data_IF_723943975156
#
_entry.id   IF_723943975156
#
_cell.length_a   1.000
_cell.length_b   1.000
_cell.length_c   1.000
_cell.angle_alpha   90.00
_cell.angle_beta   90.00
_cell.angle_gamma   90.00
#
_symmetry.space_group_name_H-M   'P 1'
#
loop_
_entity.id
_entity.type
_entity.pdbx_description
1 polymer ?
#
# COMPACT_ATOMS: atom_id res chain seq x y z
N UNK A 1 24.36 -0.52 -20.31
CA UNK A 1 22.92 -0.66 -20.84
C UNK A 1 22.37 1.05 -20.89
N UNK A 2 21.54 1.14 -21.92
CA UNK A 2 20.65 2.75 -22.03
C UNK A 2 20.03 2.27 -20.97
N UNK A 3 19.70 3.20 -20.79
CA UNK A 3 18.46 3.49 -19.43
C UNK A 3 17.60 3.58 -20.28
N UNK A 4 16.01 3.29 -19.83
CA UNK A 4 14.82 3.35 -20.19
C UNK A 4 14.45 4.73 -19.71
N UNK A 5 13.41 5.43 -20.98
CA UNK A 5 12.70 6.73 -20.96
C UNK A 5 11.49 6.53 -20.29
N UNK A 6 11.15 7.38 -19.34
CA UNK A 6 10.44 7.51 -18.52
C UNK A 6 9.51 8.65 -18.23
N UNK A 7 8.29 8.96 -18.77
CA UNK A 7 7.52 10.10 -18.57
C UNK A 7 7.21 10.15 -17.35
N UNK A 8 6.82 11.05 -16.48
CA UNK A 8 5.97 11.02 -15.33
C UNK A 8 4.71 12.49 -15.61
N UNK A 9 3.54 11.77 -15.86
CA UNK A 9 2.12 12.47 -15.43
C UNK A 9 1.51 12.99 -14.28
N UNK A 10 1.63 14.30 -13.90
CA UNK A 10 1.65 14.40 -12.56
C UNK A 10 2.20 14.81 -11.86
N UNK A 11 2.93 16.15 -10.65
CA UNK A 11 3.51 16.22 -9.96
C UNK A 11 3.15 16.72 -8.61
N UNK A 12 1.86 15.87 -8.21
CA UNK A 12 1.19 15.85 -6.20
C UNK A 12 2.46 14.66 -5.96
N UNK A 13 1.29 13.75 -5.70
CA UNK A 13 2.15 12.49 -5.36
C UNK A 13 3.15 11.71 -6.13
N UNK A 14 3.63 12.22 -7.50
CA UNK A 14 4.57 12.36 -8.56
C UNK A 14 5.66 12.77 -8.09
N UNK A 15 5.75 13.45 -6.94
CA UNK A 15 7.05 13.99 -6.79
C UNK A 15 8.06 12.71 -6.15
N UNK A 16 7.46 11.60 -5.99
CA UNK A 16 8.36 10.35 -5.81
C UNK A 16 8.42 9.53 -6.47
N UNK A 17 7.90 9.86 -7.92
CA UNK A 17 8.13 9.34 -8.92
C UNK A 17 9.46 9.37 -9.64
N UNK A 18 9.13 10.95 -9.93
CA UNK A 18 10.07 12.04 -10.06
C UNK A 18 11.90 11.74 -9.54
N UNK A 19 11.63 11.96 -8.14
CA UNK A 19 12.87 11.26 -7.10
C UNK A 19 13.05 9.95 -7.53
N UNK A 20 12.28 8.95 -7.33
CA UNK A 20 12.94 7.30 -7.61
C UNK A 20 13.28 6.99 -9.51
N UNK A 21 12.96 7.93 -9.82
CA UNK A 21 13.93 7.92 -11.52
C UNK A 21 14.63 8.79 -11.93
N UNK A 22 14.84 10.05 -11.06
CA UNK A 22 15.99 10.80 -11.28
C UNK A 22 17.54 9.98 -10.28
N UNK A 23 17.17 9.53 -9.66
CA UNK A 23 18.49 8.95 -8.63
C UNK A 23 18.53 7.26 -9.48
N UNK A 24 17.51 7.34 -10.52
CA UNK A 24 17.88 5.36 -11.02
C UNK A 24 18.99 5.48 -11.53
N UNK A 25 19.47 4.11 -11.82
CA UNK A 25 20.98 3.66 -12.70
C UNK A 25 19.92 3.11 -14.10
N UNK A 26 18.58 2.77 -13.79
CA UNK A 26 18.12 2.05 -14.97
C UNK A 26 17.33 2.82 -15.60
N UNK A 27 16.78 3.57 -14.97
CA UNK A 27 15.73 4.71 -15.79
C UNK A 27 16.44 6.00 -15.98
N UNK A 28 16.10 6.95 -16.54
CA UNK A 28 15.88 8.46 -16.95
C UNK A 28 14.57 9.07 -17.49
N UNK A 29 14.47 10.21 -17.16
CA UNK A 29 13.62 11.02 -16.53
C UNK A 29 13.36 11.78 -17.98
N UNK A 30 12.40 11.29 -18.85
CA UNK A 30 12.33 11.88 -20.24
C UNK A 30 11.82 13.41 -20.07
N UNK A 31 11.09 13.58 -19.50
CA UNK A 31 9.99 14.46 -19.21
C UNK A 31 8.37 14.66 -18.42
N UNK A 32 7.64 15.42 -17.83
CA UNK A 32 6.80 15.78 -17.10
C UNK A 32 5.51 16.12 -17.83
N UNK A 33 4.71 15.93 -17.88
CA UNK A 33 3.33 15.99 -18.51
C UNK A 33 1.95 16.33 -17.40
N UNK A 34 1.75 17.62 -17.67
CA UNK A 34 1.02 18.16 -16.54
C UNK A 34 0.02 19.01 -17.00
N UNK A 35 -0.79 20.18 -16.50
CA UNK A 35 -1.59 21.37 -16.36
C UNK A 35 -0.24 22.55 -16.86
N UNK A 36 0.98 22.68 -16.62
CA UNK A 36 1.58 23.78 -16.92
C UNK A 36 1.71 24.69 -15.55
N UNK A 37 1.26 24.49 -14.20
CA UNK A 37 1.36 25.07 -12.85
C UNK A 37 2.75 25.52 -12.48
N UNK A 38 3.06 26.64 -12.18
CA UNK A 38 4.32 27.09 -11.42
C UNK A 38 5.25 25.94 -11.05
N UNK A 39 4.05 25.34 -10.57
CA UNK A 39 5.01 24.25 -9.68
C UNK A 39 5.50 23.05 -10.14
N UNK A 40 4.73 23.24 -11.61
CA UNK A 40 4.87 21.90 -12.23
C UNK A 40 6.36 22.36 -13.37
N UNK A 41 6.12 23.33 -13.82
CA UNK A 41 7.30 24.26 -14.17
C UNK A 41 8.57 24.88 -13.31
N UNK A 42 8.53 24.70 -12.30
CA UNK A 42 10.18 24.80 -11.60
C UNK A 42 10.94 23.36 -11.25
N UNK A 43 9.43 22.30 -10.95
CA UNK A 43 9.92 21.17 -11.23
C UNK A 43 10.80 20.20 -12.26
N UNK A 44 9.73 20.78 -13.70
CA UNK A 44 10.71 20.59 -14.96
C UNK A 44 11.90 21.27 -14.99
N UNK A 45 12.23 22.36 -14.71
CA UNK A 45 13.39 23.30 -14.83
C UNK A 45 14.14 23.10 -13.70
N UNK A 46 14.10 22.38 -12.46
CA UNK A 46 14.93 22.20 -11.42
C UNK A 46 15.85 20.42 -11.70
N UNK A 47 14.98 19.90 -12.56
CA UNK A 47 15.10 18.51 -13.23
C UNK A 47 15.63 18.02 -14.37
N UNK A 48 15.84 19.37 -15.29
CA UNK A 48 16.62 19.92 -16.33
C UNK A 48 15.58 19.04 -17.39
N UNK A 49 14.36 19.00 -17.73
CA UNK A 49 13.74 18.08 -18.02
C UNK A 49 12.15 18.47 -19.09
N UNK A 50 12.02 18.28 -20.12
CA UNK A 50 11.08 19.11 -21.06
C UNK A 50 9.44 18.78 -20.31
N UNK A 51 9.05 20.00 -20.02
CA UNK A 51 7.46 19.98 -19.69
C UNK A 51 6.93 20.14 -20.91
N UNK A 52 5.58 18.81 -20.85
CA UNK A 52 4.38 18.99 -21.84
C UNK A 52 3.17 19.57 -20.90
N UNK A 53 2.37 20.25 -22.10
CA UNK A 53 1.06 20.08 -21.65
C UNK A 53 -0.15 19.41 -22.70
N UNK A 54 0.17 19.04 -23.49
CA UNK A 54 -0.60 18.18 -24.44
C UNK A 54 0.65 16.69 -25.13
N UNK A 55 -0.49 15.97 -24.80
CA UNK A 55 -0.19 14.12 -25.21
C UNK A 55 0.39 14.71 -26.60
N UNK A 56 0.05 14.98 -27.39
CA UNK A 56 0.67 15.47 -28.20
C UNK A 56 2.06 15.27 -28.58
N UNK A 57 2.58 16.45 -27.90
CA UNK A 57 3.33 16.82 -27.88
C UNK A 57 4.71 15.70 -28.05
N UNK A 58 4.36 14.60 -26.76
CA UNK A 58 4.97 13.43 -26.52
C UNK A 58 5.46 12.28 -27.66
N UNK A 59 6.91 12.69 -27.97
CA UNK A 59 7.50 11.89 -29.26
C UNK A 59 7.68 10.21 -28.58
N UNK A 60 8.29 9.61 -29.95
CA UNK A 60 7.90 7.91 -29.38
C UNK A 60 9.39 7.06 -29.08
N UNK A 61 10.00 8.23 -28.57
CA UNK A 61 11.22 7.71 -27.55
C UNK A 61 10.88 7.53 -26.17
N UNK A 62 9.39 7.27 -25.49
CA UNK A 62 9.27 7.28 -24.23
C UNK A 62 8.96 5.51 -24.23
N UNK A 63 9.63 5.66 -23.37
CA UNK A 63 9.54 3.22 -22.95
C UNK A 63 8.40 2.66 -22.38
N UNK A 64 8.26 4.01 -21.24
CA UNK A 64 7.10 4.06 -20.53
C UNK A 64 6.31 4.83 -19.83
N UNK A 65 5.17 5.37 -19.64
CA UNK A 65 4.35 6.28 -18.41
C UNK A 65 4.17 6.12 -17.15
N UNK A 66 4.76 6.81 -16.24
CA UNK A 66 3.96 6.63 -15.24
C UNK A 66 2.59 7.92 -14.89
N UNK A 67 1.24 7.81 -14.81
CA UNK A 67 0.24 8.18 -14.92
C UNK A 67 -0.15 8.82 -13.27
N UNK A 68 0.28 9.54 -12.73
CA UNK A 68 0.14 9.93 -11.15
C UNK A 68 -0.67 11.25 -10.88
N UNK A 69 -1.91 11.31 -11.56
CA UNK A 69 -2.93 11.99 -11.43
C UNK A 69 -4.22 11.29 -11.03
N UNK A 70 -5.00 12.03 -10.02
CA UNK A 70 -5.96 11.18 -9.78
C UNK A 70 -7.35 10.88 -10.67
N UNK A 71 -7.74 9.73 -10.39
CA UNK A 71 -8.44 9.08 -11.40
C UNK A 71 -9.97 9.80 -11.22
N UNK A 72 -10.74 8.90 -11.73
CA UNK A 72 -12.42 9.71 -11.73
C UNK A 72 -12.73 9.57 -9.83
N UNK A 73 -11.95 8.75 -9.01
CA UNK A 73 -12.40 8.51 -7.64
C UNK A 73 -12.19 9.08 -6.89
N UNK A 74 -11.03 10.09 -6.99
CA UNK A 74 -10.29 11.15 -6.73
C UNK A 74 -10.86 12.37 -7.23
N UNK A 75 -11.61 12.88 -8.40
CA UNK A 75 -11.89 13.82 -9.12
C UNK A 75 -11.20 14.21 -10.33
N UNK A 76 -10.63 13.35 -10.54
CA UNK A 76 -9.06 13.55 -11.42
C UNK A 76 -9.98 12.94 -13.08
N UNK A 77 -8.57 13.09 -14.19
CA UNK A 77 -8.53 12.43 -14.84
C UNK A 77 -7.71 11.60 -15.71
N UNK A 78 -6.62 10.41 -14.55
CA UNK A 78 -5.55 9.82 -15.08
C UNK A 78 -6.23 9.30 -15.40
N UNK A 79 -6.84 8.43 -15.40
CA UNK A 79 -7.27 7.20 -16.53
C UNK A 79 -7.49 7.41 -17.68
N UNK A 80 -8.14 8.70 -18.37
CA UNK A 80 -8.15 8.78 -19.80
C UNK A 80 -7.02 9.42 -20.14
N UNK A 81 -5.91 10.18 -19.32
CA UNK A 81 -4.56 10.22 -19.65
C UNK A 81 -3.73 9.10 -20.00
N UNK A 82 -3.58 7.87 -19.11
CA UNK A 82 -3.38 6.64 -19.22
C UNK A 82 -3.89 6.08 -20.58
N UNK A 83 -5.43 6.42 -20.75
CA UNK A 83 -5.71 5.54 -22.14
C UNK A 83 -5.25 6.28 -23.42
N UNK A 84 -5.47 7.64 -23.12
CA UNK A 84 -4.16 8.39 -24.22
C UNK A 84 -2.90 7.92 -24.52
N UNK A 85 -2.08 7.20 -23.80
CA UNK A 85 -0.59 7.28 -23.81
C UNK A 85 -0.84 5.58 -24.03
N UNK A 86 -1.76 5.19 -23.89
CA UNK A 86 -1.65 3.36 -24.56
C UNK A 86 -1.97 3.22 -25.97
N UNK A 87 -2.68 4.03 -26.14
CA UNK A 87 -2.89 4.53 -27.41
C UNK A 87 -2.40 4.90 -28.59
N UNK A 88 -0.64 4.98 -28.06
CA UNK A 88 0.28 5.30 -28.44
C UNK A 88 1.08 4.41 -28.64
N UNK A 89 0.99 3.35 -27.66
CA UNK A 89 1.69 2.22 -27.60
C UNK A 89 2.67 2.04 -26.92
N UNK A 90 2.71 3.06 -25.82
CA UNK A 90 3.79 3.18 -24.53
C UNK A 90 3.06 2.29 -23.43
N UNK A 91 3.81 1.46 -22.53
CA UNK A 91 3.80 1.03 -21.79
C UNK A 91 3.35 2.19 -20.21
N UNK A 92 2.40 1.54 -19.90
CA UNK A 92 1.90 3.09 -18.67
C UNK A 92 1.62 2.09 -17.43
N UNK A 93 1.87 2.79 -16.56
CA UNK A 93 1.85 2.55 -15.16
C UNK A 93 1.03 3.89 -14.64
N UNK A 94 -0.32 3.17 -14.36
CA UNK A 94 -1.31 4.22 -13.80
C UNK A 94 -1.33 4.05 -12.30
N UNK A 95 -1.58 5.37 -11.39
CA UNK A 95 -1.48 5.59 -9.92
C UNK A 95 -2.99 5.01 -9.52
N UNK A 96 -2.83 4.29 -8.61
CA UNK A 96 -4.79 3.78 -8.00
C UNK A 96 -5.12 5.14 -6.79
N UNK A 97 -6.51 4.79 -6.63
CA UNK A 97 -7.27 3.90 -6.97
C UNK A 97 -8.00 4.22 -8.18
N UNK A 98 -8.31 3.29 -9.07
CA UNK A 98 -9.15 3.52 -10.41
C UNK A 98 -10.70 2.72 -10.34
N UNK A 99 -11.83 3.14 -10.70
CA UNK A 99 -13.00 2.31 -11.08
C UNK A 99 -12.59 1.02 -12.11
N UNK A 100 -12.83 0.04 -11.68
CA UNK A 100 -13.17 -1.19 -12.90
C UNK A 100 -13.60 -0.59 -14.01
N UNK A 101 -14.53 -0.04 -14.68
CA UNK A 101 -14.97 0.64 -15.80
C UNK A 101 -13.52 1.57 -16.52
N UNK A 102 -12.59 2.17 -15.71
CA UNK A 102 -11.35 3.07 -16.28
C UNK A 102 -10.64 2.11 -16.06
N UNK A 103 -10.34 0.87 -15.72
CA UNK A 103 -9.05 -0.17 -15.83
C UNK A 103 -9.11 -1.16 -17.01
N UNK A 104 -10.80 -1.41 -17.00
CA UNK A 104 -11.29 -2.16 -18.43
C UNK A 104 -10.86 -1.04 -19.50
N UNK A 105 -11.52 -0.27 -19.57
CA UNK A 105 -11.00 0.55 -20.64
C UNK A 105 -9.56 0.71 -21.09
N UNK A 106 -8.56 0.91 -20.01
CA UNK A 106 -7.05 0.97 -20.39
C UNK A 106 -6.54 -0.05 -20.99
N UNK A 107 -7.08 -1.65 -20.34
CA UNK A 107 -6.64 -2.86 -20.84
C UNK A 107 -7.32 -3.07 -22.54
N UNK A 108 -8.62 -2.61 -22.82
CA UNK A 108 -8.49 -2.52 -24.04
C UNK A 108 -7.72 -1.48 -24.68
N UNK A 109 -7.20 -0.56 -24.28
CA UNK A 109 -7.08 0.43 -25.45
C UNK A 109 -5.19 -0.04 -25.25
N UNK A 110 -4.90 -0.99 -24.47
CA UNK A 110 -3.28 -1.01 -24.29
C UNK A 110 -2.55 -2.20 -25.61
N UNK A 111 -3.49 -3.02 -26.06
CA UNK A 111 -3.23 -3.49 -27.08
C UNK A 111 -2.05 -4.54 -26.79
N UNK A 112 -0.62 -4.73 -27.35
CA UNK A 112 0.72 -5.21 -26.41
C UNK A 112 1.04 -4.54 -25.88
N UNK A 113 1.11 -3.55 -25.52
CA UNK A 113 1.63 -2.54 -24.48
C UNK A 113 1.18 -3.07 -23.42
N UNK A 114 2.35 -2.95 -22.51
CA UNK A 114 2.13 -3.54 -20.99
C UNK A 114 0.80 -2.27 -20.11
N UNK A 115 0.27 -2.71 -19.61
CA UNK A 115 -0.39 -1.40 -18.25
C UNK A 115 -0.65 -2.40 -16.86
N UNK A 116 -0.48 -1.39 -16.14
CA UNK A 116 -0.58 -1.97 -14.70
C UNK A 116 -1.07 -1.17 -13.64
N UNK A 117 -1.98 -1.30 -13.18
CA UNK A 117 -2.62 0.13 -12.16
C UNK A 117 -1.63 -0.40 -11.23
N UNK A 118 -1.38 0.93 -10.48
CA UNK A 118 -0.25 0.50 -9.20
C UNK A 118 -0.78 1.13 -8.18
N UNK A 119 -0.29 -0.11 -7.44
CA UNK A 119 -1.49 -0.38 -5.96
C UNK A 119 -0.23 0.01 -4.80
N UNK A 120 1.07 0.39 -5.12
CA UNK A 120 1.95 1.38 -4.72
C UNK A 120 2.85 0.46 -3.52
N UNK A 121 1.90 0.71 -2.18
CA UNK A 121 2.42 0.52 -0.97
C UNK A 121 2.91 -1.47 -0.99
N UNK A 122 2.05 -2.52 -1.95
CA UNK A 122 1.96 -3.60 -1.83
C UNK A 122 3.82 -3.52 -2.52
N UNK A 123 4.29 -3.00 -2.67
CA UNK A 123 5.99 -2.63 -3.02
C UNK A 123 6.91 -2.20 -2.38
N UNK A 124 6.19 -1.14 -1.14
CA UNK A 124 7.17 -0.99 0.26
C UNK A 124 7.51 -2.64 0.92
N UNK A 125 8.79 -2.31 1.29
CA UNK A 125 9.83 -3.07 1.90
C UNK A 125 9.01 -4.05 3.16
N UNK A 126 8.43 -3.48 4.09
CA UNK A 126 7.82 -4.58 5.06
C UNK A 126 6.16 -4.77 4.88
N UNK A 127 5.72 -4.42 3.62
CA UNK A 127 4.53 -5.28 3.13
C UNK A 127 4.94 -5.81 2.34
N UNK A 128 6.20 -6.21 1.64
CA UNK A 128 7.20 -7.11 0.90
C UNK A 128 7.12 -8.42 1.38
N UNK A 129 7.42 -7.76 3.05
CA UNK A 129 8.02 -9.12 3.70
C UNK A 129 6.82 -10.01 4.38
N UNK A 130 6.37 -8.71 4.98
CA UNK A 130 4.90 -9.55 5.26
C UNK A 130 4.22 -10.29 4.34
N UNK A 131 3.91 -9.96 3.09
CA UNK A 131 3.53 -10.88 1.99
C UNK A 131 4.07 -12.09 2.04
N UNK A 132 5.56 -12.16 1.91
CA UNK A 132 6.14 -13.47 1.49
C UNK A 132 6.07 -14.18 2.79
N UNK A 133 6.13 -13.84 4.05
CA UNK A 133 5.89 -14.44 5.38
C UNK A 133 4.56 -14.99 5.23
N UNK A 134 4.09 -14.22 4.96
CA UNK A 134 1.94 -14.81 4.57
C UNK A 134 2.27 -16.18 3.98
N UNK A 135 3.03 -16.11 2.45
CA UNK A 135 3.01 -17.30 1.42
C UNK A 135 4.66 -18.46 2.03
N UNK A 136 4.79 -18.20 3.16
CA UNK A 136 6.08 -18.90 3.77
C UNK A 136 4.91 -19.75 4.91
N UNK A 137 3.86 -18.94 5.49
CA UNK A 137 3.12 -19.77 7.02
C UNK A 137 1.97 -20.59 6.34
N UNK A 138 1.09 -20.26 4.80
CA UNK A 138 0.51 -20.76 4.20
C UNK A 138 1.08 -22.01 3.66
N UNK A 139 1.95 -22.39 3.61
CA UNK A 139 2.68 -23.60 3.30
C UNK A 139 2.48 -24.35 4.23
N UNK A 140 2.38 -24.19 5.42
CA UNK A 140 2.09 -25.25 7.00
C UNK A 140 1.04 -24.78 7.71
N UNK A 141 0.60 -24.38 7.25
CA UNK A 141 -0.83 -23.63 8.19
C UNK A 141 -2.13 -23.03 7.33
N UNK A 142 -3.46 -23.22 7.72
CA UNK A 142 -4.32 -22.70 7.19
C UNK A 142 -4.90 -21.78 7.76
N UNK A 143 -4.98 -20.94 7.14
CA UNK A 143 -5.42 -19.30 7.39
C UNK A 143 -6.73 -19.41 7.76
N UNK A 144 -7.01 -18.71 9.15
CA UNK A 144 -8.78 -18.96 9.38
C UNK A 144 -9.47 -17.80 9.38
N UNK A 145 -8.82 -16.71 9.64
CA UNK A 145 -9.52 -15.32 9.33
C UNK A 145 -8.66 -14.03 9.10
N UNK A 146 -8.75 -12.94 8.70
CA UNK A 146 -7.96 -11.63 8.61
C UNK A 146 -8.88 -10.81 9.14
N UNK A 147 -8.38 -9.55 9.93
CA UNK A 147 -8.67 -8.37 10.55
C UNK A 147 -7.55 -7.43 9.51
N UNK A 148 -8.48 -6.50 9.50
CA UNK A 148 -7.76 -5.48 8.63
C UNK A 148 -8.30 -3.70 9.02
N UNK A 149 -7.01 -2.90 9.13
CA UNK A 149 -7.69 -1.73 9.94
C UNK A 149 -7.15 -0.50 9.53
N UNK A 150 -7.82 0.46 8.58
CA UNK A 150 -6.98 1.57 7.79
C UNK A 150 -8.13 2.80 7.62
N UNK A 151 -7.39 4.14 6.98
CA UNK A 151 -7.90 5.01 6.62
C UNK A 151 -9.07 4.62 5.47
N UNK A 152 -10.04 5.20 4.40
CA UNK A 152 -11.05 5.43 3.90
C UNK A 152 -9.52 5.82 2.20
N UNK A 153 -9.20 6.77 2.45
CA UNK A 153 -8.34 6.93 1.45
C UNK A 153 -7.40 5.69 1.24
N UNK A 154 -7.02 5.01 1.81
CA UNK A 154 -6.15 3.60 1.34
C UNK A 154 -6.86 2.39 1.81
N UNK A 155 -7.79 2.31 1.51
CA UNK A 155 -8.82 1.45 1.66
C UNK A 155 -8.23 0.50 0.47
N UNK A 156 -8.25 0.80 -0.91
CA UNK A 156 -7.82 -0.06 -2.17
C UNK A 156 -6.66 -0.94 -2.08
N UNK A 157 -5.60 -0.39 -1.04
CA UNK A 157 -4.35 -0.84 -0.93
C UNK A 157 -4.50 -1.75 -0.05
N UNK A 158 -5.10 -1.85 1.32
CA UNK A 158 -5.36 -2.87 2.06
C UNK A 158 -5.88 -4.09 1.14
N UNK A 159 -7.04 -3.89 0.61
CA UNK A 159 -7.82 -4.64 0.09
C UNK A 159 -7.00 -5.63 -1.12
N UNK A 160 -5.97 -4.85 -1.73
CA UNK A 160 -4.67 -4.62 -2.74
C UNK A 160 -3.96 -6.26 -1.91
N UNK A 161 -3.17 -5.82 -0.35
CA UNK A 161 -2.43 -6.70 0.23
C UNK A 161 -2.90 -7.90 0.66
N UNK A 162 -4.69 -7.42 1.26
CA UNK A 162 -5.04 -8.40 1.32
C UNK A 162 -5.35 -9.98 -0.01
N UNK A 163 -5.65 -9.14 -0.87
CA UNK A 163 -5.86 -10.01 -2.00
C UNK A 163 -4.58 -10.95 -2.68
N UNK A 164 -3.32 -10.06 -2.42
CA UNK A 164 -1.81 -10.89 -1.97
C UNK A 164 -1.73 -11.69 -1.50
N UNK A 165 -1.75 -11.59 0.00
CA UNK A 165 -1.79 -12.68 1.02
C UNK A 165 -2.47 -13.47 0.96
N UNK A 166 -4.35 -13.89 0.25
CA UNK A 166 -4.69 -14.76 -0.16
C UNK A 166 -4.57 -15.42 -1.41
N UNK A 167 -3.97 -15.09 -2.16
CA UNK A 167 -3.47 -15.61 -3.34
C UNK A 167 -3.91 -15.75 -4.38
N UNK A 168 -5.29 -14.14 -4.52
CA UNK A 168 -6.23 -14.09 -4.94
C UNK A 168 -7.46 -13.42 -4.57
N UNK A 169 -8.27 -13.01 -4.89
CA UNK A 169 -9.71 -12.37 -4.82
C UNK A 169 -10.77 -12.92 -6.10
N UNK A 170 -11.52 -13.92 -5.58
CA UNK A 170 -12.25 -14.76 -6.45
C UNK A 170 -13.62 -14.28 -5.57
N UNK A 171 -14.38 -14.99 -4.64
CA UNK A 171 -15.76 -14.60 -4.27
C UNK A 171 -15.44 -13.95 -3.11
N UNK A 172 -16.40 -12.85 -2.94
CA UNK A 172 -17.03 -12.93 -1.45
C UNK A 172 -17.98 -12.08 -1.15
N UNK A 173 -18.58 -12.52 -0.03
CA UNK A 173 -19.53 -11.81 0.44
C UNK A 173 -19.75 -10.79 1.78
N UNK A 174 -19.95 -9.65 1.79
CA UNK A 174 -19.91 -8.54 2.80
C UNK A 174 -21.43 -8.89 3.35
N UNK A 175 -21.30 -8.64 4.92
CA UNK A 175 -22.59 -8.15 5.40
C UNK A 175 -22.91 -6.67 5.48
N UNK A 176 -23.87 -6.41 6.31
CA UNK A 176 -24.31 -5.01 6.75
C UNK A 176 -23.24 -4.22 7.45
N UNK A 177 -22.45 -2.87 7.13
CA UNK A 177 -21.94 -2.17 7.78
C UNK A 177 -22.71 -2.14 9.45
N UNK A 178 -21.62 -2.55 10.32
CA UNK A 178 -21.92 -2.17 11.99
C UNK A 178 -22.50 -0.65 12.46
N UNK A 179 -23.32 -0.24 12.67
CA UNK A 179 -23.67 0.68 13.40
C UNK A 179 -22.82 0.87 14.40
N UNK A 180 -21.79 2.53 14.34
CA UNK A 180 -21.27 2.97 15.50
C UNK A 180 -21.66 4.12 15.93
N UNK A 181 -21.47 4.03 17.21
CA UNK A 181 -22.05 5.08 18.00
C UNK A 181 -21.10 5.83 17.88
N UNK A 182 -21.38 6.78 16.74
CA UNK A 182 -20.57 8.67 16.55
C UNK A 182 -20.10 8.88 17.94
N UNK A 183 -19.35 8.95 18.88
CA UNK A 183 -19.34 10.00 19.51
C UNK A 183 -18.94 11.20 18.71
N UNK A 184 -18.66 12.18 19.33
CA UNK A 184 -18.44 13.61 18.59
C UNK A 184 -16.99 14.18 19.02
N UNK A 185 -16.55 12.92 19.37
CA UNK A 185 -14.75 13.34 20.00
C UNK A 185 -13.94 12.67 18.55
N UNK A 186 -12.96 12.61 18.12
CA UNK A 186 -11.86 12.44 17.16
C UNK A 186 -11.57 10.76 16.70
N UNK A 187 -12.43 10.01 17.38
CA UNK A 187 -12.26 9.22 16.92
C UNK A 187 -13.49 8.02 16.16
N UNK A 188 -14.89 9.23 15.96
CA UNK A 188 -16.36 9.04 15.56
C UNK A 188 -16.24 8.20 14.28
N UNK A 189 -15.23 8.26 13.42
CA UNK A 189 -14.92 7.60 11.58
C UNK A 189 -15.27 6.15 11.36
N UNK A 190 -15.00 5.57 12.48
CA UNK A 190 -14.71 3.76 11.99
C UNK A 190 -15.91 3.53 11.85
N UNK A 191 -16.17 2.21 10.64
CA UNK A 191 -16.93 1.49 10.32
C UNK A 191 -16.59 0.81 9.96
N UNK A 192 -17.33 -0.48 10.57
CA UNK A 192 -17.15 -2.09 11.12
C UNK A 192 -17.73 -2.84 10.07
N UNK A 193 -17.19 -3.58 8.86
CA UNK A 193 -18.06 -4.31 8.44
C UNK A 193 -17.13 -5.91 8.40
N UNK A 194 -17.75 -7.10 8.25
CA UNK A 194 -17.47 -8.46 8.34
C UNK A 194 -18.01 -9.15 7.04
N UNK A 195 -17.15 -9.89 6.51
CA UNK A 195 -17.81 -11.03 5.03
C UNK A 195 -17.01 -11.72 5.05
N UNK A 196 -16.68 -12.51 4.08
CA UNK A 196 -16.23 -13.95 3.41
C UNK A 196 -15.33 -13.44 2.11
N UNK A 197 -14.06 -13.83 2.32
CA UNK A 197 -13.48 -13.53 1.04
C UNK A 197 -12.74 -14.84 0.61
N UNK A 198 -13.35 -15.51 -0.36
CA UNK A 198 -13.47 -16.95 -1.01
C UNK A 198 -13.67 -17.74 0.49
N UNK A 199 -12.77 -18.48 1.23
CA UNK A 199 -13.41 -19.15 2.26
C UNK A 199 -12.89 -18.36 3.58
N UNK A 200 -12.36 -17.63 3.80
CA UNK A 200 -11.81 -16.58 4.79
C UNK A 200 -12.76 -15.57 5.45
N UNK A 201 -12.97 -15.79 6.50
CA UNK A 201 -13.56 -15.01 7.19
C UNK A 201 -12.27 -13.48 7.37
N UNK A 202 -13.71 -12.51 7.24
CA UNK A 202 -12.59 -11.33 7.11
C UNK A 202 -13.28 -9.90 8.31
N UNK A 203 -12.48 -9.13 8.79
CA UNK A 203 -13.39 -8.26 8.92
C UNK A 203 -12.60 -6.80 9.01
N UNK A 204 -13.03 -5.56 8.33
CA UNK A 204 -12.52 -4.08 7.51
C UNK A 204 -13.38 -3.34 9.01
N UNK A 205 -11.81 -2.89 9.43
CA UNK A 205 -12.69 -1.37 10.33
C UNK A 205 -11.94 -0.52 9.14
N UNK A 206 -12.42 0.87 9.24
CA UNK A 206 -12.69 1.99 7.89
C UNK A 206 -12.79 2.78 8.50
N UNK A 207 -11.56 3.68 9.06
CA UNK A 207 -11.93 5.11 9.09
C UNK A 207 -12.31 5.88 8.17
N UNK A 208 -13.59 6.75 7.68
CA UNK A 208 -14.36 7.24 7.32
C UNK A 208 -13.74 8.79 7.44
N UNK A 209 -13.50 9.39 8.54
CA UNK A 209 -12.85 10.53 8.60
C UNK A 209 -11.51 11.32 7.82
N UNK A 210 -11.22 12.06 6.87
CA UNK A 210 -10.33 12.78 6.46
C UNK A 210 -10.26 14.37 6.95
N UNK A 211 -9.49 14.61 7.19
CA UNK A 211 -8.76 16.08 7.57
C UNK A 211 -8.83 16.50 6.49
N UNK A 212 -9.19 18.38 6.47
CA UNK A 212 -9.62 19.02 5.39
C UNK A 212 -8.26 19.60 4.91
N UNK A 213 -7.62 19.41 5.44
CA UNK A 213 -5.78 20.01 5.49
C UNK A 213 -4.87 19.18 5.65
N UNK A 214 -4.79 18.14 5.92
CA UNK A 214 -3.99 17.30 5.89
C UNK A 214 -4.46 15.89 5.61
N UNK A 215 -4.69 15.20 4.54
CA UNK A 215 -5.04 13.70 4.00
C UNK A 215 -4.22 13.21 4.41
N UNK A 216 -3.16 13.18 5.13
CA UNK A 216 -2.31 12.35 5.87
C UNK A 216 -1.87 12.24 7.13
N UNK A 217 -2.73 13.09 7.88
CA UNK A 217 -3.32 12.98 9.57
C UNK A 217 -3.06 11.76 10.24
N UNK A 218 -1.82 11.90 10.69
CA UNK A 218 -0.90 11.18 11.96
C UNK A 218 -2.36 10.55 12.64
N UNK A 219 -3.67 11.11 12.92
CA UNK A 219 -4.92 10.28 13.35
C UNK A 219 -5.55 8.95 12.76
N UNK A 220 -4.57 9.17 11.33
CA UNK A 220 -5.22 8.08 10.32
C UNK A 220 -4.57 6.64 10.40
N UNK A 221 -4.78 5.62 10.71
CA UNK A 221 -3.90 4.46 10.27
C UNK A 221 -3.69 3.78 8.85
N UNK A 222 -2.65 4.01 8.12
CA UNK A 222 -2.77 3.57 6.66
C UNK A 222 -3.10 2.07 6.80
N UNK A 223 -2.33 1.02 7.08
CA UNK A 223 -2.21 -0.36 6.92
C UNK A 223 -2.19 -1.27 7.94
N UNK A 224 -2.85 -1.75 8.91
CA UNK A 224 -2.86 -2.38 10.00
C UNK A 224 -3.97 -3.83 9.39
N UNK A 225 -3.24 -4.83 9.83
CA UNK A 225 -3.34 -6.14 8.78
C UNK A 225 -3.07 -7.48 9.90
N UNK A 226 -4.12 -8.25 10.44
CA UNK A 226 -3.81 -9.30 10.67
C UNK A 226 -4.72 -11.03 10.34
N UNK A 227 -3.18 -11.86 10.24
CA UNK A 227 -3.87 -12.70 9.36
C UNK A 227 -3.49 -14.08 10.82
N UNK A 228 -4.74 -14.34 10.66
CA UNK A 228 -4.78 -15.47 12.11
C UNK A 228 -4.64 -16.98 11.20
N UNK A 229 -3.17 -17.59 11.07
CA UNK A 229 -3.63 -18.92 11.18
C UNK A 229 -3.35 -19.81 12.04
N UNK A 230 -3.85 -21.63 11.46
CA UNK A 230 -3.99 -22.37 12.59
C UNK A 230 -2.90 -22.52 13.61
N UNK A 231 -1.68 -21.76 13.38
CA UNK A 231 -0.21 -22.33 13.67
C UNK A 231 0.23 -21.02 14.73
N UNK A 232 -0.78 -19.63 14.30
CA UNK A 232 -0.34 -18.52 15.05
C UNK A 232 -0.78 -17.19 14.42
N UNK A 233 -0.38 -16.30 14.75
CA UNK A 233 -0.68 -14.51 14.00
C UNK A 233 0.28 -14.03 13.38
N UNK A 234 -0.18 -13.70 11.73
CA UNK A 234 1.10 -12.64 11.20
C UNK A 234 0.59 -10.95 11.38
N UNK A 235 1.01 -10.31 12.06
CA UNK A 235 0.63 -8.71 11.91
C UNK A 235 1.61 -8.24 11.25
N UNK A 236 1.10 -7.53 10.44
CA UNK A 236 1.09 -6.14 9.89
C UNK A 236 1.08 -5.15 10.68
N UNK A 237 1.82 -4.27 11.80
CA UNK A 237 1.29 -3.51 12.70
C UNK A 237 0.79 -2.04 12.12
N UNK A 238 1.89 -1.63 11.34
CA UNK A 238 1.11 -0.20 10.24
C UNK A 238 2.17 -0.48 9.07
N UNK A 239 1.49 0.38 8.01
CA UNK A 239 2.73 0.67 6.55
C UNK A 239 3.64 0.12 7.00
N UNK A 240 4.62 0.77 7.57
CA UNK A 240 6.07 0.75 7.85
C UNK A 240 6.40 -0.88 8.67
N UNK A 241 5.73 -1.18 9.14
CA UNK A 241 6.04 -2.37 9.79
C UNK A 241 5.65 -1.69 11.46
N UNK A 242 6.35 -2.64 12.51
CA UNK A 242 6.59 -4.03 12.53
C UNK A 242 5.95 -4.94 11.81
N UNK A 243 6.70 -5.51 11.00
CA UNK A 243 5.90 -7.16 10.69
C UNK A 243 6.38 -7.93 12.06
N UNK A 244 4.86 -9.00 12.49
CA UNK A 244 5.69 -9.41 13.97
C UNK A 244 5.00 -10.79 13.58
N UNK A 245 5.47 -12.17 13.46
CA UNK A 245 5.05 -13.77 13.88
C UNK A 245 4.87 -13.86 15.74
N UNK A 246 3.67 -14.57 16.29
CA UNK A 246 3.71 -14.93 17.14
C UNK A 246 2.70 -16.48 16.82
N UNK A 247 3.66 -17.29 17.46
CA UNK A 247 3.10 -18.37 16.93
C UNK A 247 2.09 -18.78 18.24
N UNK A 248 1.29 -19.86 18.28
CA UNK A 248 0.37 -19.80 19.12
C UNK A 248 1.00 -21.68 20.15
N UNK A 249 2.04 -21.21 20.67
CA UNK A 249 2.70 -22.45 21.75
C UNK A 249 2.00 -22.58 22.90
N UNK A 250 1.94 -24.19 22.90
CA UNK A 250 1.22 -24.63 23.84
C UNK A 250 1.92 -24.91 25.43
N UNK A 251 1.45 -24.82 26.39
CA UNK A 251 2.37 -24.55 27.77
C UNK A 251 2.62 -26.49 27.82
N UNK A 252 3.62 -26.81 28.21
CA UNK A 252 3.81 -28.40 28.52
C UNK A 252 2.74 -28.41 30.01
N UNK A 253 2.69 -29.83 29.51
CA UNK A 253 1.48 -30.82 30.69
C UNK A 253 2.43 -32.00 31.00
N UNK A 254 2.07 -32.71 32.41
CA UNK A 254 2.68 -33.45 32.63
C UNK A 254 1.45 -34.52 32.60
N UNK A 255 1.75 -35.98 33.06
CA UNK A 255 0.87 -37.16 32.70
C UNK A 255 -0.50 -36.95 33.55
N UNK A 256 -0.58 -35.85 34.56
CA UNK A 256 -1.66 -35.06 35.37
C UNK A 256 -2.15 -34.08 34.51
N UNK A 257 -1.73 -34.31 33.98
CA UNK A 257 -2.43 -32.33 32.66
C UNK A 257 -2.00 -30.88 34.13
N UNK A 258 -1.07 -31.00 34.59
CA UNK A 258 -0.28 -29.67 35.16
C UNK A 258 0.41 -29.03 34.30
N UNK A 259 0.77 -28.02 34.77
CA UNK A 259 2.14 -27.45 34.26
C UNK A 259 3.08 -28.18 34.33
N UNK A 260 4.10 -28.63 33.50
CA UNK A 260 5.07 -29.22 33.02
C UNK A 260 6.32 -27.92 33.20
N UNK A 261 7.12 -28.12 34.71
CA UNK A 261 8.19 -26.63 34.42
C UNK A 261 9.44 -27.24 34.01
N UNK A 262 9.68 -28.56 33.89
CA UNK A 262 10.68 -29.69 33.16
C UNK A 262 10.68 -29.75 31.58
N UNK A 263 11.34 -28.08 31.16
CA UNK A 263 10.62 -28.15 29.81
C UNK A 263 11.89 -28.92 28.80
N UNK A 264 11.76 -29.68 27.73
CA UNK A 264 12.67 -29.69 26.70
C UNK A 264 12.90 -28.91 25.75
N UNK A 265 14.36 -29.25 25.17
CA UNK A 265 14.95 -28.15 24.71
C UNK A 265 14.00 -27.99 23.42
N UNK A 266 13.26 -28.76 21.94
CA UNK A 266 11.93 -28.88 21.31
C UNK A 266 10.71 -27.60 22.04
N UNK A 267 10.62 -26.98 23.35
CA UNK A 267 9.71 -26.07 23.63
C UNK A 267 10.46 -24.69 23.48
N UNK A 268 11.88 -24.48 23.48
CA UNK A 268 12.65 -23.49 23.12
C UNK A 268 11.82 -22.18 21.76
N UNK A 269 11.16 -22.62 21.19
CA UNK A 269 10.42 -21.34 20.91
C UNK A 269 10.40 -20.14 21.33
N UNK A 270 10.38 -18.77 20.38
CA UNK A 270 9.90 -17.63 20.66
C UNK A 270 8.63 -17.16 20.82
N UNK A 271 8.39 -16.77 21.49
CA UNK A 271 6.90 -15.90 21.78
C UNK A 271 6.58 -15.30 20.88
N UNK A 272 7.59 -14.74 20.08
CA UNK A 272 7.22 -14.02 18.70
C UNK A 272 8.59 -13.63 18.31
N UNK A 273 8.56 -13.61 17.13
CA UNK A 273 10.21 -13.11 16.32
C UNK A 273 9.70 -11.71 15.48
N UNK A 274 10.09 -11.05 15.03
CA UNK A 274 9.92 -9.47 14.19
C UNK A 274 10.82 -10.15 12.57
N UNK A 275 9.71 -10.20 11.66
CA UNK A 275 9.93 -10.02 10.20
C UNK A 275 10.70 -8.94 9.95
N UNK A 276 11.79 -8.77 8.93
CA UNK A 276 12.33 -7.82 8.46
C UNK A 276 12.92 -7.02 9.13
N UNK A 277 13.13 -5.59 8.82
CA UNK A 277 13.85 -5.02 10.45
C UNK A 277 13.15 -4.44 11.35
N UNK A 278 14.16 -4.59 12.90
CA UNK A 278 13.41 -4.86 13.56
C UNK A 278 13.40 -2.91 14.06
N UNK A 279 14.32 -1.92 13.72
CA UNK A 279 13.73 -0.35 13.66
C UNK A 279 12.99 -0.07 12.01
N UNK A 280 12.01 0.92 12.94
CA UNK A 280 11.04 1.20 12.31
C UNK A 280 11.51 2.71 11.35
N UNK A 281 11.69 2.61 10.34
CA UNK A 281 12.09 3.93 9.35
C UNK A 281 11.54 5.31 9.99
N UNK A 282 12.70 6.41 10.02
CA UNK A 282 12.20 7.84 9.45
C UNK A 282 11.08 8.12 8.83
N UNK A 283 10.48 8.96 9.03
CA UNK A 283 9.87 9.49 7.79
C UNK A 283 10.78 10.41 6.42
N UNK A 284 12.12 10.85 6.91
CA UNK A 284 13.41 11.06 5.75
C UNK A 284 13.55 9.61 5.09
N UNK A 285 14.12 8.34 5.67
CA UNK A 285 14.20 6.91 5.27
C UNK A 285 12.86 6.81 4.02
N UNK A 286 11.63 6.92 4.87
CA UNK A 286 10.58 6.58 3.87
C UNK A 286 10.54 7.29 2.72
N UNK A 287 10.53 8.37 2.54
CA UNK A 287 10.75 9.83 1.17
C UNK A 287 11.83 9.83 0.50
N UNK A 288 13.12 9.27 0.70
CA UNK A 288 14.40 9.30 0.32
C UNK A 288 14.52 7.80 -0.23
N UNK A 289 13.89 6.22 0.19
CA UNK A 289 14.73 5.13 0.07
C UNK A 289 13.24 4.30 -0.26
N UNK A 290 12.28 4.07 0.78
CA UNK A 290 11.66 3.55 0.72
C UNK A 290 10.41 3.49 -0.23
N UNK A 291 9.89 4.87 -0.39
CA UNK A 291 8.79 4.99 -1.68
C UNK A 291 9.58 4.60 -2.79
N UNK A 292 10.60 5.51 -3.11
CA UNK A 292 11.27 5.13 -4.37
C UNK A 292 11.47 4.43 -4.83
N UNK A 293 12.24 3.48 -3.84
CA UNK A 293 12.13 1.97 -4.22
C UNK A 293 10.63 1.04 -4.55
N UNK A 294 10.10 1.35 -3.83
CA UNK A 294 8.80 0.65 -4.44
C UNK A 294 8.34 1.45 -5.72
N UNK A 295 8.27 2.72 -5.90
CA UNK A 295 8.22 3.19 -7.82
C UNK A 295 9.40 2.36 -8.86
N UNK A 296 10.45 2.02 -8.05
CA UNK A 296 11.61 1.39 -9.27
C UNK A 296 10.92 -0.39 -9.33
N UNK A 297 10.51 -0.86 -8.60
CA UNK A 297 9.42 -1.66 -8.79
C UNK A 297 8.70 -2.51 -9.09
N UNK A 298 7.48 -1.19 -9.50
CA UNK A 298 6.53 -0.98 -9.84
C UNK A 298 6.91 -1.07 -11.59
N UNK A 299 7.71 -0.57 -12.30
CA UNK A 299 8.45 -0.60 -13.36
C UNK A 299 8.78 -1.33 -13.42
N UNK A 300 10.00 -1.93 -12.99
CA UNK A 300 10.62 -3.65 -13.13
C UNK A 300 9.43 -4.39 -13.03
N UNK A 301 8.51 -4.63 -12.62
CA UNK A 301 7.47 -5.45 -12.97
C UNK A 301 6.48 -4.96 -14.05
N UNK A 302 6.48 -3.63 -14.44
CA UNK A 302 5.77 -3.50 -15.74
C UNK A 302 6.31 -3.77 -16.69
N UNK A 303 7.71 -3.65 -16.56
CA UNK A 303 9.17 -3.97 -18.16
C UNK A 303 9.06 -5.75 -18.14
N UNK A 304 8.66 -6.30 -16.97
CA UNK A 304 9.15 -8.23 -17.45
C UNK A 304 7.86 -8.75 -17.36
N UNK A 305 6.52 -7.91 -17.56
CA UNK A 305 5.24 -8.61 -17.88
C UNK A 305 5.43 -9.25 -18.94
N UNK A 306 4.47 -10.40 -18.90
CA UNK A 306 4.92 -11.61 -20.38
C UNK A 306 2.84 -11.25 -20.50
N UNK A 307 2.44 -11.80 -21.51
CA UNK A 307 1.31 -11.76 -22.39
C UNK A 307 0.28 -12.39 -20.81
N UNK A 308 0.76 -13.55 -20.13
CA UNK A 308 0.07 -14.21 -19.42
C UNK A 308 0.03 -13.45 -18.03
N UNK A 309 1.01 -12.54 -17.17
CA UNK A 309 1.19 -11.99 -16.32
C UNK A 309 0.61 -11.04 -16.45
N UNK A 310 0.41 -10.35 -17.32
CA UNK A 310 -0.67 -9.28 -18.16
C UNK A 310 -2.31 -9.39 -18.27
N UNK A 311 -2.78 -10.66 -18.25
CA UNK A 311 -3.87 -10.66 -18.90
C UNK A 311 -4.75 -11.26 -16.77
N UNK A 312 -3.61 -12.13 -15.93
CA UNK A 312 -3.92 -12.51 -14.67
C UNK A 312 -3.97 -11.13 -13.82
N UNK A 313 -3.14 -9.90 -14.16
CA UNK A 313 -3.11 -8.72 -13.27
C UNK A 313 -4.03 -7.88 -13.46
N UNK A 314 -4.74 -7.97 -14.44
CA UNK A 314 -5.33 -7.15 -15.22
C UNK A 314 -7.14 -7.85 -14.35
N UNK A 315 -7.17 -9.13 -14.52
CA UNK A 315 -7.96 -9.92 -13.73
C UNK A 315 -8.38 -8.88 -12.20
N UNK A 316 -6.73 -9.55 -11.80
CA UNK A 316 -6.70 -9.32 -10.63
C UNK A 316 -7.27 -8.19 -10.12
N UNK A 317 -6.44 -6.56 -10.82
CA UNK A 317 -6.94 -5.33 -10.85
C UNK A 317 -8.41 -5.23 -10.87
N UNK A 318 -9.14 -5.72 -11.55
CA UNK A 318 -10.30 -5.80 -11.70
C UNK A 318 -11.34 -6.16 -10.34
N UNK A 319 -11.04 -7.19 -10.16
CA UNK A 319 -11.66 -7.54 -8.50
C UNK A 319 -11.20 -6.69 -7.61
N UNK A 320 -10.39 -6.39 -7.34
CA UNK A 320 -9.69 -5.16 -6.08
C UNK A 320 -10.40 -4.08 -5.96
N UNK A 321 -10.68 -3.26 -7.35
CA UNK A 321 -11.29 -2.52 -7.32
C UNK A 321 -13.06 -2.43 -7.90
N UNK A 322 -13.15 -3.70 -7.62
CA UNK A 322 -14.70 -4.09 -7.33
C UNK A 322 -15.27 -4.10 -6.14
N UNK A 323 -14.23 -5.02 -5.44
CA UNK A 323 -14.87 -4.89 -3.87
C UNK A 323 -14.12 -4.09 -3.36
N UNK A 324 -13.12 -2.93 -3.20
CA UNK A 324 -13.00 -1.42 -3.17
C UNK A 324 -14.31 -0.73 -3.50
N UNK A 325 -14.91 -0.84 -4.56
CA UNK A 325 -16.06 0.09 -4.94
C UNK A 325 -17.11 -0.17 -3.65
N UNK A 326 -17.30 -1.72 -3.78
CA UNK A 326 -18.21 -2.49 -2.99
C UNK A 326 -18.30 -1.93 -1.63
N UNK A 327 -16.68 -1.85 -0.80
CA UNK A 327 -16.65 -1.73 0.58
C UNK A 327 -17.61 0.04 0.71
N UNK A 328 -16.46 0.74 -0.40
CA UNK A 328 -16.64 2.11 -0.20
C UNK A 328 -18.72 2.84 -0.42
N UNK A 329 -18.87 1.88 -1.28
CA UNK A 329 -20.78 1.97 -1.02
C UNK A 329 -21.41 1.64 0.11
N UNK A 330 -20.79 0.68 1.08
CA UNK A 330 -21.15 0.12 2.38
C UNK A 330 -20.76 1.02 3.33
N UNK A 331 -19.61 1.56 3.20
CA UNK A 331 -19.12 2.07 4.65
C UNK A 331 -19.49 4.01 4.35
N UNK A 332 -19.91 4.08 2.92
CA UNK A 332 -20.12 5.61 2.79
C UNK A 332 -19.31 6.32 2.61
N UNK A 333 -19.50 7.65 2.36
CA UNK A 333 -18.88 9.14 1.73
C UNK A 333 -17.45 9.08 2.69
N UNK A 334 -16.12 9.88 2.18
CA UNK A 334 -15.51 10.43 3.16
C UNK A 334 -16.15 11.61 3.74
N UNK A 335 -16.22 11.67 5.77
CA UNK A 335 -16.41 12.56 6.21
C UNK A 335 -15.56 13.76 6.67
N UNK A 336 -15.83 14.82 5.94
CA UNK A 336 -14.77 16.01 6.36
C UNK A 336 -14.44 16.11 7.20
N UNK A 337 -13.26 16.36 8.23
CA UNK A 337 -13.18 16.46 10.01
C UNK A 337 -12.17 17.84 10.28
N UNK A 338 -12.25 18.44 10.94
CA UNK A 338 -11.07 19.60 11.18
C UNK A 338 -10.37 19.14 12.58
N UNK A 339 -9.19 18.37 12.41
CA UNK A 339 -8.49 17.74 14.30
C UNK A 339 -7.48 18.90 14.85
N UNK A 340 -7.78 19.47 15.69
CA UNK A 340 -6.74 19.89 16.40
C UNK A 340 -5.42 19.11 16.67
N UNK A 341 -4.47 20.15 16.78
CA UNK A 341 -2.98 19.40 16.95
C UNK A 341 -2.93 18.59 18.61
N UNK A 342 -3.39 17.00 18.27
CA UNK A 342 -3.27 16.60 19.64
C UNK A 342 -2.00 15.95 20.33
N UNK A 343 -1.32 16.88 21.32
CA UNK A 343 -0.25 16.51 21.47
C UNK A 343 1.26 17.30 21.08
N UNK A 344 1.84 16.64 22.11
CA UNK A 344 3.81 17.30 21.83
C UNK A 344 4.44 15.62 22.18
N UNK A 345 4.76 15.53 20.57
CA UNK A 345 5.42 13.69 19.97
C UNK A 345 6.72 13.82 20.67
N UNK A 346 7.04 15.48 20.68
CA UNK A 346 8.81 15.20 21.06
C UNK A 346 8.91 15.33 22.95
N UNK A 347 7.79 15.74 23.44
CA UNK A 347 7.77 15.52 24.63
C UNK A 347 7.54 14.11 25.32
N UNK A 348 6.75 13.13 24.65
CA UNK A 348 6.38 11.60 24.67
C UNK A 348 7.65 11.14 24.36
N UNK A 349 8.05 11.22 23.58
CA UNK A 349 9.82 10.98 23.36
C UNK A 349 10.58 10.70 23.93
N UNK A 350 10.82 12.02 24.78
CA UNK A 350 12.04 12.33 25.81
C UNK A 350 10.98 11.44 27.04
N UNK A 351 10.02 11.53 27.59
CA UNK A 351 9.54 10.75 28.84
C UNK A 351 9.52 9.66 28.59
N UNK A 352 9.61 9.06 27.55
CA UNK A 352 9.97 7.62 27.30
C UNK A 352 11.19 6.88 27.32
N UNK A 353 12.46 7.87 26.38
CA UNK A 353 13.78 7.86 27.17
C UNK A 353 14.35 8.03 28.34
N UNK A 354 13.65 8.78 29.08
CA UNK A 354 14.18 9.43 30.56
C UNK A 354 13.60 8.09 31.17
N UNK A 355 12.79 7.34 30.90
CA UNK A 355 11.94 6.22 31.61
C UNK A 355 12.75 4.74 31.20
N UNK A 356 13.68 5.14 30.41
CA UNK A 356 14.58 3.85 29.68
C UNK A 356 13.36 2.60 28.52
N UNK A 357 12.39 3.22 28.81
CA UNK A 357 11.25 2.39 27.79
C UNK A 357 11.40 2.13 26.18
N UNK A 358 12.12 3.01 25.69
CA UNK A 358 12.89 3.33 24.25
C UNK A 358 14.64 3.61 24.49
N UNK A 359 15.39 3.09 23.42
CA UNK A 359 16.83 3.35 23.77
C UNK A 359 16.96 4.39 22.79
N UNK A 360 18.07 4.99 23.51
CA UNK A 360 18.82 6.36 22.04
C UNK A 360 19.10 5.41 21.01
N UNK A 361 18.93 6.28 19.98
CA UNK A 361 19.64 5.82 18.45
C UNK A 361 21.33 5.72 18.21
N UNK A 362 22.03 6.20 19.24
CA UNK A 362 23.19 6.34 19.58
C UNK A 362 23.89 5.14 20.62
N UNK A 363 22.69 4.85 21.38
CA UNK A 363 23.46 3.34 21.92
C UNK A 363 24.18 1.77 21.74
N UNK A 364 24.20 2.04 19.97
CA UNK A 364 24.50 0.51 19.64
C UNK A 364 25.86 0.87 18.78
N UNK A 365 27.02 1.67 18.88
CA UNK A 365 28.11 1.14 18.21
C UNK A 365 29.02 1.11 19.84
N UNK A 366 29.17 0.16 20.44
CA UNK A 366 30.68 -0.41 21.15
C UNK A 366 30.69 -1.70 20.51
#
# INVERSE_FOLDING_TARGET
MKKKQILVCGTGFGKIYLKAIAESKEYELMGILGKGSDRSRLLSKNLNVPMYTDIKEINQNVDAACVVVPNAAGGGNGANIAKSILAKGIPTLLEHPAHEVEIVNCIRESGSAAFMLNPFYRYIKPIRDFLEAAQIISKHAHLINASLECAIHVLYDVIDILGCALGGLSTWKLGNVAESYTTSMAGGGNRVISGIIGMVPVTFIVNTNVDRNDIDHPLHLYHRIELTFSTGRLCLVNTHGPVIWLPFLHMPRDEYGTLSINVEEEVNIPSGVTIGNVMLPSVKETFEQIWPDAVKKALEILFKQNRTEKMSMAQYQIYVSKLWSEICQKVGYMNIVDYDNFGDIKNIFYDLEKRHLIKKENDGIE
#
